data_IF_415052622812
#
_entry.id   IF_415052622812
#
_cell.length_a   1.000
_cell.length_b   1.000
_cell.length_c   1.000
_cell.angle_alpha   90.00
_cell.angle_beta   90.00
_cell.angle_gamma   90.00
#
_symmetry.space_group_name_H-M   'P 1'
#
loop_
_entity.id
_entity.type
_entity.pdbx_description
1 polymer ?
#
# COMPACT_ATOMS: atom_id res chain seq x y z
N UNK A 1 -22.24 -11.84 18.20
CA UNK A 1 -21.65 -11.67 17.04
C UNK A 1 -21.81 -10.06 16.41
N UNK A 2 -20.69 -9.41 15.16
CA UNK A 2 -20.62 -8.59 14.52
C UNK A 2 -20.57 -7.11 14.52
N UNK A 3 -18.80 -6.84 15.36
CA UNK A 3 -18.22 -5.94 14.66
C UNK A 3 -17.02 -6.07 14.96
N UNK A 4 -16.09 -6.29 13.55
CA UNK A 4 -14.76 -6.67 13.49
C UNK A 4 -14.27 -6.09 12.11
N UNK A 5 -14.81 -5.76 11.36
CA UNK A 5 -14.45 -5.61 9.64
C UNK A 5 -14.50 -4.15 9.09
N UNK A 6 -14.46 -3.53 10.23
CA UNK A 6 -14.10 -1.44 9.97
C UNK A 6 -12.67 -1.17 10.28
N UNK A 7 -11.57 -2.08 10.80
CA UNK A 7 -10.37 -1.31 10.79
C UNK A 7 -9.47 -2.22 10.02
N UNK A 8 -8.98 -1.83 8.78
CA UNK A 8 -7.68 -2.34 8.23
C UNK A 8 -6.47 -1.11 7.33
N UNK A 9 -7.33 -0.37 6.93
CA UNK A 9 -6.80 0.99 6.42
C UNK A 9 -6.38 2.12 7.57
N UNK A 10 -6.24 1.66 8.65
CA UNK A 10 -5.44 2.39 9.75
C UNK A 10 -3.99 1.76 10.35
N UNK A 11 -3.54 0.99 9.68
CA UNK A 11 -2.03 0.26 9.70
C UNK A 11 -0.89 1.23 9.51
N UNK A 12 -0.96 1.83 8.68
CA UNK A 12 0.16 2.65 7.91
C UNK A 12 0.08 3.94 9.17
N UNK A 13 -0.33 4.52 9.84
CA UNK A 13 -0.76 5.52 10.90
C UNK A 13 0.27 5.45 11.53
N UNK A 14 1.39 6.03 11.76
CA UNK A 14 2.69 6.49 12.38
C UNK A 14 1.81 6.63 13.66
N UNK A 15 1.87 6.09 14.72
CA UNK A 15 1.22 5.98 16.32
C UNK A 15 2.55 7.06 16.95
N UNK A 16 2.03 8.04 16.18
CA UNK A 16 2.60 9.20 17.21
C UNK A 16 1.86 9.23 18.56
N UNK A 17 2.47 9.57 19.80
CA UNK A 17 2.02 9.37 20.69
C UNK A 17 1.29 10.72 21.34
N UNK A 18 -0.25 10.60 21.32
CA UNK A 18 -1.36 11.64 21.72
C UNK A 18 -0.21 12.28 22.54
N UNK A 19 -0.32 14.01 22.38
CA UNK A 19 -0.20 15.07 23.16
C UNK A 19 -1.19 14.61 24.45
N UNK A 20 -0.41 14.61 25.85
CA UNK A 20 -1.06 14.61 27.02
C UNK A 20 -2.17 15.62 26.64
N UNK A 21 -3.52 15.82 27.37
CA UNK A 21 -4.66 16.31 27.09
C UNK A 21 -5.48 16.73 25.68
N UNK A 22 -4.84 15.89 24.34
CA UNK A 22 -5.50 16.12 23.37
C UNK A 22 -6.96 15.57 23.47
N UNK A 23 -7.05 13.98 23.88
CA UNK A 23 -8.82 13.49 23.72
C UNK A 23 -9.45 14.34 24.79
N UNK A 24 -8.94 15.35 25.39
CA UNK A 24 -9.82 16.59 26.42
C UNK A 24 -9.97 17.79 25.45
N UNK A 25 -9.24 18.16 24.60
CA UNK A 25 -9.09 19.41 23.72
C UNK A 25 -10.31 19.27 22.95
N UNK A 26 -10.29 17.71 21.87
CA UNK A 26 -11.34 17.36 20.84
C UNK A 26 -12.79 17.35 21.57
N UNK A 27 -12.57 16.81 23.08
CA UNK A 27 -14.11 16.40 23.36
C UNK A 27 -14.86 17.96 24.05
N UNK A 28 -13.99 18.95 24.02
CA UNK A 28 -14.45 19.89 24.16
C UNK A 28 -14.63 21.13 22.99
N UNK A 29 -14.24 21.05 21.88
CA UNK A 29 -14.21 21.52 20.57
C UNK A 29 -15.40 20.76 20.09
N UNK A 30 -15.68 19.25 20.12
CA UNK A 30 -16.94 18.67 19.52
C UNK A 30 -17.98 18.89 20.42
N UNK A 31 -17.87 19.33 21.71
CA UNK A 31 -19.28 19.88 22.64
C UNK A 31 -19.78 21.70 22.00
N UNK A 32 -18.80 21.69 21.88
CA UNK A 32 -19.20 23.80 21.16
C UNK A 32 -19.63 23.42 19.75
N UNK A 33 -19.50 22.58 19.07
CA UNK A 33 -19.38 22.58 17.73
C UNK A 33 -20.94 22.03 18.28
N UNK A 34 -21.31 21.16 18.68
CA UNK A 34 -22.83 20.42 18.93
C UNK A 34 -23.89 21.45 19.47
N UNK A 35 -22.84 22.59 20.07
CA UNK A 35 -24.32 23.80 20.78
C UNK A 35 -24.03 24.60 19.93
N UNK A 36 -23.43 24.97 19.33
CA UNK A 36 -23.43 25.98 17.88
C UNK A 36 -24.26 26.27 16.89
N UNK A 37 -23.99 24.74 16.54
CA UNK A 37 -24.40 24.56 15.47
C UNK A 37 -23.90 24.99 14.36
N UNK A 38 -22.97 25.59 13.78
CA UNK A 38 -22.51 26.39 12.90
C UNK A 38 -22.71 26.20 11.55
N UNK A 39 -22.79 26.74 10.45
CA UNK A 39 -23.07 25.98 8.85
C UNK A 39 -21.67 26.15 8.33
N UNK A 40 -20.56 26.97 8.84
CA UNK A 40 -19.36 26.92 8.46
C UNK A 40 -18.42 26.28 9.17
N UNK A 41 -18.48 24.89 9.63
CA UNK A 41 -17.66 24.17 10.50
C UNK A 41 -15.98 24.81 10.17
N UNK A 42 -15.24 24.75 9.43
CA UNK A 42 -13.69 25.00 9.13
C UNK A 42 -13.59 26.58 9.39
N UNK A 43 -14.36 27.41 8.60
CA UNK A 43 -14.18 28.76 9.28
C UNK A 43 -14.63 29.00 11.04
N UNK A 44 -15.21 28.73 11.60
CA UNK A 44 -15.76 28.72 13.27
C UNK A 44 -14.76 27.62 13.79
N UNK A 45 -14.44 26.76 13.47
CA UNK A 45 -13.09 26.12 14.25
C UNK A 45 -11.91 26.72 14.24
N UNK A 46 -11.77 27.66 13.12
CA UNK A 46 -10.25 28.39 13.18
C UNK A 46 -10.24 29.48 14.21
N UNK A 47 -11.51 30.16 14.52
CA UNK A 47 -11.77 31.08 15.19
C UNK A 47 -12.23 30.66 16.62
N UNK A 48 -12.19 29.68 16.80
CA UNK A 48 -12.69 28.53 18.46
C UNK A 48 -11.27 28.25 18.69
N UNK A 49 -10.55 27.73 17.98
CA UNK A 49 -8.92 27.45 18.11
C UNK A 49 -8.32 29.27 18.88
N UNK A 50 -8.38 29.82 17.49
CA UNK A 50 -7.82 31.29 17.78
C UNK A 50 -8.16 31.96 19.25
N UNK A 51 -9.59 31.72 19.66
CA UNK A 51 -9.92 31.96 21.03
C UNK A 51 -9.17 31.48 22.34
N UNK A 52 -9.56 30.01 22.04
CA UNK A 52 -8.58 29.49 22.96
C UNK A 52 -7.17 29.43 23.40
N UNK A 53 -6.42 29.78 22.04
CA UNK A 53 -5.35 30.13 21.80
C UNK A 53 -4.99 31.61 22.89
N UNK A 54 -5.68 32.90 22.66
CA UNK A 54 -5.44 33.67 23.06
C UNK A 54 -6.15 34.18 25.07
N UNK A 55 -6.94 33.21 25.03
CA UNK A 55 -7.50 32.65 26.48
C UNK A 55 -6.42 31.97 27.77
N UNK A 56 -5.51 31.28 26.77
CA UNK A 56 -4.50 30.59 27.73
C UNK A 56 -3.47 31.79 28.21
N UNK A 57 -2.92 31.73 29.69
CA UNK A 57 -2.01 32.75 30.29
C UNK A 57 -0.80 32.48 29.34
N UNK A 58 -0.60 33.73 28.64
CA UNK A 58 0.92 34.24 27.86
C UNK A 58 2.13 33.44 28.28
N UNK A 59 2.28 33.77 29.74
CA UNK A 59 3.56 33.51 30.74
C UNK A 59 3.76 31.91 30.97
N UNK A 60 2.56 30.92 30.42
CA UNK A 60 2.42 29.26 30.51
C UNK A 60 2.51 29.06 28.93
N UNK A 61 2.39 29.42 28.05
CA UNK A 61 2.56 29.10 26.68
C UNK A 61 3.90 29.46 26.36
N UNK A 62 4.26 27.81 26.67
CA UNK A 62 5.66 28.01 25.90
C UNK A 62 5.35 28.01 24.53
N UNK A 63 6.01 29.29 23.87
CA UNK A 63 5.97 29.38 22.31
C UNK A 63 6.29 27.94 21.66
N UNK A 64 5.81 26.93 21.23
CA UNK A 64 6.78 26.15 20.47
C UNK A 64 7.60 26.22 19.61
N UNK A 65 8.93 25.62 19.86
CA UNK A 65 9.43 26.36 19.05
C UNK A 65 9.06 26.42 17.51
N UNK A 66 9.98 27.66 16.93
CA UNK A 66 9.33 28.05 15.42
C UNK A 66 9.79 26.76 14.51
N UNK A 67 10.26 25.55 14.53
CA UNK A 67 9.85 24.67 14.20
C UNK A 67 8.40 23.78 14.25
N UNK A 68 7.48 24.13 15.20
CA UNK A 68 6.44 23.30 15.54
C UNK A 68 5.17 24.31 14.70
N UNK A 69 5.83 25.60 13.94
CA UNK A 69 4.74 26.32 13.03
C UNK A 69 5.76 26.23 11.93
N UNK A 70 6.42 25.30 11.35
CA UNK A 70 6.73 25.14 10.16
C UNK A 70 4.93 24.18 9.66
N UNK A 71 4.61 24.70 8.29
CA UNK A 71 3.81 23.78 7.86
C UNK A 71 4.83 22.59 7.71
N UNK A 72 4.26 21.32 7.44
CA UNK A 72 4.97 19.99 7.86
C UNK A 72 5.67 19.97 6.84
N UNK A 73 6.89 20.06 7.01
CA UNK A 73 8.06 20.25 5.42
C UNK A 73 8.53 19.12 5.51
N UNK A 74 7.86 18.72 4.29
CA UNK A 74 8.05 17.47 3.71
C UNK A 74 9.44 17.26 3.98
N UNK A 75 9.83 16.10 4.29
CA UNK A 75 11.42 16.01 4.65
C UNK A 75 12.26 16.05 2.67
N UNK A 76 13.15 17.14 2.97
CA UNK A 76 13.53 17.18 1.72
C UNK A 76 14.63 16.44 0.77
N UNK A 77 14.64 15.79 1.53
CA UNK A 77 15.42 14.58 1.27
C UNK A 77 15.00 13.61 0.56
N UNK A 78 13.65 13.50 1.38
CA UNK A 78 12.40 12.60 0.76
C UNK A 78 11.49 13.03 -0.36
N UNK A 79 11.62 14.08 -0.82
CA UNK A 79 11.09 14.93 -1.95
C UNK A 79 11.36 14.76 -2.86
N UNK A 80 13.43 15.00 -2.87
CA UNK A 80 14.57 14.60 -3.75
C UNK A 80 14.05 13.41 -4.66
N UNK A 81 13.90 12.41 -3.66
CA UNK A 81 14.07 10.89 -4.03
C UNK A 81 12.65 10.62 -5.03
N UNK A 82 11.49 11.62 -3.94
CA UNK A 82 10.44 11.19 -4.69
C UNK A 82 10.19 12.00 -6.20
N UNK A 83 10.57 12.80 -6.42
CA UNK A 83 10.90 13.61 -7.81
C UNK A 83 11.34 12.65 -8.39
N UNK A 84 12.77 12.29 -8.19
CA UNK A 84 13.45 11.39 -8.75
C UNK A 84 13.04 9.86 -8.89
N UNK A 85 12.42 9.19 -8.47
CA UNK A 85 11.41 8.36 -8.81
C UNK A 85 10.42 8.85 -10.19
N UNK A 86 9.78 9.40 -9.60
CA UNK A 86 9.10 10.31 -10.87
C UNK A 86 9.18 10.31 -11.72
N UNK A 87 10.34 10.90 -12.35
CA UNK A 87 11.35 11.49 -13.29
C UNK A 87 10.89 9.29 -13.67
N UNK A 88 11.92 9.03 -13.38
CA UNK A 88 12.24 8.22 -13.78
C UNK A 88 11.11 6.91 -14.26
N UNK A 89 9.74 7.28 -13.36
CA UNK A 89 8.50 6.74 -14.42
C UNK A 89 7.98 7.40 -15.07
N UNK A 90 8.05 8.61 -14.95
CA UNK A 90 7.20 9.20 -16.26
C UNK A 90 8.31 8.98 -17.46
N UNK A 91 9.76 8.51 -17.46
CA UNK A 91 10.26 8.27 -18.54
C UNK A 91 9.27 6.99 -19.80
N UNK A 92 8.54 6.56 -18.93
CA UNK A 92 7.81 5.17 -19.08
C UNK A 92 6.78 5.45 -19.93
N UNK A 93 5.72 6.51 -19.65
CA UNK A 93 5.02 7.02 -19.84
C UNK A 93 4.90 7.92 -21.12
N UNK A 94 4.85 6.78 -21.94
CA UNK A 94 4.55 7.09 -23.98
C UNK A 94 3.46 8.35 -24.40
N UNK A 95 2.74 8.26 -23.59
CA UNK A 95 1.19 9.23 -23.74
C UNK A 95 0.97 10.40 -22.90
N UNK A 96 1.61 10.48 -21.80
CA UNK A 96 1.80 10.88 -20.67
C UNK A 96 0.44 11.43 -20.02
N UNK A 97 -0.23 10.36 -20.01
CA UNK A 97 -1.42 9.86 -19.26
C UNK A 97 -1.13 9.96 -17.63
N UNK A 98 0.12 10.32 -17.00
CA UNK A 98 0.57 10.28 -15.31
C UNK A 98 -0.29 8.80 -14.82
N UNK A 99 -0.15 8.04 -15.55
CA UNK A 99 -0.41 6.56 -14.96
C UNK A 99 0.33 5.33 -15.80
N UNK A 100 1.00 4.30 -15.04
CA UNK A 100 1.51 3.80 -15.65
C UNK A 100 0.84 1.93 -15.05
N UNK A 101 1.21 0.67 -16.03
CA UNK A 101 0.61 -0.52 -15.27
C UNK A 101 2.24 -1.17 -14.71
N UNK A 102 1.72 -1.73 -13.94
CA UNK A 102 2.76 -1.93 -12.63
C UNK A 102 3.57 -2.71 -13.23
N UNK A 103 3.27 -3.39 -14.31
CA UNK A 103 4.85 -3.97 -14.85
C UNK A 103 5.79 -3.29 -15.25
N UNK A 104 5.43 -2.41 -15.91
CA UNK A 104 6.40 -0.74 -16.27
C UNK A 104 7.24 -0.30 -15.39
N UNK A 105 6.09 0.14 -13.86
CA UNK A 105 6.78 0.36 -12.66
C UNK A 105 7.50 -1.03 -11.85
N UNK A 106 7.71 -2.02 -12.44
CA UNK A 106 8.43 -3.25 -11.68
C UNK A 106 9.73 -3.13 -12.02
N UNK A 107 9.74 -2.95 -14.35
CA UNK A 107 10.57 -2.73 -14.99
C UNK A 107 11.15 -1.66 -14.16
N UNK A 108 11.02 -0.28 -13.87
CA UNK A 108 11.88 0.62 -13.57
C UNK A 108 12.32 0.23 -12.16
N UNK A 109 11.70 -0.34 -11.22
CA UNK A 109 12.35 -0.24 -9.86
C UNK A 109 13.68 -1.44 -9.90
N UNK A 110 13.48 -2.08 -11.10
CA UNK A 110 14.65 -3.29 -11.19
C UNK A 110 15.74 -2.72 -11.92
N UNK A 111 15.36 -2.39 -13.06
CA UNK A 111 16.58 -1.61 -14.25
C UNK A 111 17.16 -0.50 -13.81
N UNK A 112 16.10 0.62 -13.36
CA UNK A 112 16.90 2.30 -13.28
C UNK A 112 16.89 2.00 -11.86
N UNK A 113 16.20 1.76 -11.11
CA UNK A 113 16.45 1.94 -9.31
C UNK A 113 17.63 0.49 -8.72
N UNK A 114 17.48 -0.13 -9.50
CA UNK A 114 18.33 -1.18 -8.52
C UNK A 114 17.94 -2.41 -7.78
N UNK A 115 16.92 -1.99 -7.40
CA UNK A 115 16.09 -3.15 -6.14
C UNK A 115 16.40 -4.50 -7.30
N UNK A 116 16.31 -5.67 -5.87
CA UNK A 116 16.30 -6.96 -6.31
C UNK A 116 14.59 -6.89 -6.35
N UNK A 117 14.33 -8.29 -7.24
CA UNK A 117 12.70 -8.35 -7.22
C UNK A 117 11.75 -8.70 -6.01
N UNK A 118 12.45 -9.36 -5.19
CA UNK A 118 11.50 -9.49 -3.52
C UNK A 118 11.28 -7.95 -3.48
N UNK A 119 12.49 -7.37 -3.11
CA UNK A 119 12.07 -5.86 -2.76
C UNK A 119 11.26 -4.72 -3.78
N UNK A 120 11.94 -5.11 -4.93
CA UNK A 120 10.30 -4.17 -5.77
C UNK A 120 8.91 -5.28 -5.57
N UNK A 121 9.09 -6.33 -5.57
CA UNK A 121 8.18 -6.97 -4.78
C UNK A 121 6.83 -6.54 -3.79
N UNK A 122 7.67 -6.39 -2.63
CA UNK A 122 7.58 -6.05 -1.39
C UNK A 122 6.79 -4.41 -1.63
N UNK A 123 7.66 -3.36 -2.36
CA UNK A 123 7.45 -2.44 -2.86
C UNK A 123 5.75 -2.13 -3.27
N UNK A 124 5.90 -2.78 -4.53
CA UNK A 124 4.95 -3.17 -5.44
C UNK A 124 3.31 -3.42 -4.70
N UNK A 125 3.69 -4.58 -3.71
CA UNK A 125 2.38 -4.89 -2.90
C UNK A 125 1.76 -4.43 -1.86
N UNK A 126 2.79 -3.03 -0.91
CA UNK A 126 2.54 -2.12 0.00
C UNK A 126 0.32 -2.13 -0.12
N UNK A 127 -0.12 -2.24 0.78
CA UNK A 127 -1.69 -1.82 0.79
C UNK A 127 -1.66 -0.27 0.69
N UNK A 128 -0.53 0.88 0.20
CA UNK A 128 -0.56 2.36 -0.14
C UNK A 128 -0.88 1.73 -1.61
N UNK A 129 -0.71 1.00 -2.69
CA UNK A 129 -0.56 0.99 -3.64
C UNK A 129 -1.60 0.73 -4.18
N UNK A 130 -2.51 1.63 -5.06
CA UNK A 130 -3.96 1.77 -5.47
C UNK A 130 -3.73 1.11 -7.09
N UNK A 131 -3.91 0.02 -7.49
CA UNK A 131 -4.25 -0.39 -8.84
C UNK A 131 -5.38 -0.11 -9.55
N UNK A 132 -5.73 0.58 -10.30
CA UNK A 132 -6.97 0.70 -10.97
C UNK A 132 -7.57 -0.76 -11.78
N UNK A 133 -8.72 -0.69 -12.30
CA UNK A 133 -9.23 -1.77 -13.11
C UNK A 133 -8.83 -2.15 -14.14
N UNK A 134 -7.91 -1.36 -15.06
CA UNK A 134 -7.07 -1.52 -15.93
C UNK A 134 -5.53 -2.22 -15.72
N UNK A 135 -5.33 -2.15 -14.28
CA UNK A 135 -3.95 -2.51 -13.85
C UNK A 135 -2.72 -1.37 -13.94
N UNK A 136 -3.50 0.00 -14.18
CA UNK A 136 -2.05 0.86 -14.05
C UNK A 136 -2.47 1.31 -12.71
N UNK A 137 -1.33 2.41 -12.15
CA UNK A 137 -1.19 3.17 -11.13
C UNK A 137 -1.38 4.73 -11.25
N UNK A 138 -0.95 5.55 -10.36
CA UNK A 138 -0.67 6.73 -10.61
C UNK A 138 0.96 6.95 -10.04
N UNK A 139 1.65 7.21 -11.39
CA UNK A 139 2.96 6.77 -10.90
C UNK A 139 3.97 7.90 -9.70
N UNK A 140 2.75 9.02 -9.91
CA UNK A 140 3.38 10.09 -8.57
C UNK A 140 3.06 9.90 -7.52
N UNK A 141 1.64 9.83 -7.29
CA UNK A 141 1.25 9.11 -5.74
C UNK A 141 2.28 8.06 -5.48
N UNK A 142 2.02 6.92 -6.16
CA UNK A 142 3.21 5.78 -5.83
C UNK A 142 4.48 6.48 -5.79
N UNK A 143 5.44 7.34 -6.14
CA UNK A 143 6.65 8.03 -6.00
C UNK A 143 6.88 8.50 -4.83
N UNK A 144 5.73 9.08 -4.25
CA UNK A 144 5.38 9.59 -3.07
C UNK A 144 5.66 8.58 -1.85
N UNK A 145 4.69 7.04 -2.07
CA UNK A 145 4.58 6.98 -0.97
C UNK A 145 5.21 5.85 -0.30
N UNK A 146 5.96 5.47 -2.02
CA UNK A 146 7.25 4.04 -1.70
C UNK A 146 8.77 4.80 -1.08
N UNK A 147 8.80 6.27 -1.47
CA UNK A 147 10.20 6.80 -1.31
C UNK A 147 10.84 6.12 0.58
N UNK A 148 10.34 5.93 1.23
CA UNK A 148 10.72 5.23 2.56
C UNK A 148 11.39 3.59 2.41
N UNK A 149 10.35 3.21 1.86
CA UNK A 149 10.78 1.24 1.06
C UNK A 149 11.90 1.88 0.45
N UNK A 150 11.72 2.30 -0.64
CA UNK A 150 12.81 2.32 -1.27
C UNK A 150 14.30 2.83 -0.85
N UNK A 151 14.80 3.76 -0.25
CA UNK A 151 15.25 4.42 0.88
C UNK A 151 15.98 3.21 1.33
N UNK A 152 15.10 2.48 2.16
CA UNK A 152 15.29 1.51 3.54
C UNK A 152 16.06 0.24 2.70
N UNK A 153 15.77 0.03 1.53
CA UNK A 153 16.60 -1.20 0.93
C UNK A 153 17.89 -0.83 0.16
N UNK A 154 17.49 0.29 -0.95
CA UNK A 154 19.20 1.38 -1.58
C UNK A 154 20.51 1.08 -0.20
N UNK A 155 20.18 1.30 1.22
CA UNK A 155 20.72 1.68 2.03
C UNK A 155 21.50 0.25 2.90
N UNK A 156 20.71 -0.43 3.29
CA UNK A 156 20.69 -1.66 3.94
C UNK A 156 20.80 -2.78 3.41
N UNK A 157 20.47 -3.07 2.05
CA UNK A 157 20.72 -3.92 0.99
C UNK A 157 19.86 -4.85 1.80
N UNK A 158 18.87 -5.47 2.47
CA UNK A 158 18.15 -6.33 2.71
C UNK A 158 17.82 -7.36 1.69
N UNK A 159 18.43 -8.56 2.60
CA UNK A 159 17.75 -9.01 1.37
C UNK A 159 16.47 -9.91 1.77
N UNK A 160 15.25 -10.61 1.24
CA UNK A 160 14.12 -10.84 1.66
C UNK A 160 14.94 -13.40 1.34
N UNK A 161 14.23 -13.86 2.29
CA UNK A 161 14.46 -15.21 2.39
C UNK A 161 14.40 -16.23 1.00
N UNK A 162 14.65 -16.84 0.56
CA UNK A 162 14.79 -17.54 -1.00
C UNK A 162 13.59 -18.86 -0.13
N UNK A 163 12.79 -19.27 -0.77
CA UNK A 163 12.02 -20.45 -0.23
C UNK A 163 12.76 -21.40 -0.17
N UNK A 164 13.17 -21.76 0.85
CA UNK A 164 13.80 -22.85 1.11
C UNK A 164 13.16 -23.93 1.36
N UNK A 165 13.37 -25.12 1.05
CA UNK A 165 12.56 -26.42 1.22
C UNK A 165 13.00 -27.06 2.44
N UNK A 166 11.81 -26.93 3.49
CA UNK A 166 12.02 -27.25 4.58
C UNK A 166 11.06 -28.98 4.98
N UNK A 167 11.40 -29.71 5.49
CA UNK A 167 10.87 -31.10 5.76
C UNK A 167 9.84 -31.60 5.78
N UNK A 168 8.87 -30.53 6.26
CA UNK A 168 7.32 -30.45 6.09
C UNK A 168 6.67 -29.22 5.04
N UNK A 169 6.60 -29.79 4.06
CA UNK A 169 6.43 -28.51 3.00
C UNK A 169 5.53 -27.58 3.81
N UNK A 170 6.01 -26.12 3.36
CA UNK A 170 5.30 -24.76 3.25
C UNK A 170 4.26 -24.97 3.50
N UNK A 171 3.34 -24.21 4.19
CA UNK A 171 2.06 -23.55 4.06
C UNK A 171 1.59 -22.43 3.92
N UNK A 172 1.15 -22.01 2.85
CA UNK A 172 0.56 -20.69 2.86
C UNK A 172 -0.82 -20.22 2.78
N UNK A 173 -1.28 -19.26 4.04
CA UNK A 173 -2.91 -19.97 4.08
C UNK A 173 -3.33 -21.01 5.18
N UNK A 174 -2.50 -21.62 5.21
CA UNK A 174 -2.70 -23.04 6.00
C UNK A 174 -2.95 -24.29 5.08
N UNK A 175 -2.43 -23.82 3.56
CA UNK A 175 -2.49 -24.58 2.34
C UNK A 175 -1.35 -25.02 1.95
N UNK A 176 -1.23 -26.50 1.55
CA UNK A 176 0.39 -27.00 0.59
C UNK A 176 -0.23 -26.22 -0.64
N UNK A 177 0.98 -26.33 -1.10
CA UNK A 177 1.47 -26.18 -2.80
C UNK A 177 -0.12 -26.59 -3.40
N UNK A 178 0.15 -27.95 -3.60
CA UNK A 178 -1.38 -28.59 -4.64
C UNK A 178 -2.75 -28.08 -4.53
N UNK A 179 -3.22 -28.14 -2.95
CA UNK A 179 -4.28 -27.70 -2.53
C UNK A 179 -4.25 -25.95 -2.60
N UNK A 180 -3.36 -25.07 -2.90
CA UNK A 180 -3.68 -23.76 -3.12
C UNK A 180 -3.74 -23.58 -4.30
N UNK A 181 -3.15 -24.54 -5.48
CA UNK A 181 -2.98 -24.49 -6.90
C UNK A 181 -4.06 -24.88 -7.23
N UNK A 182 -4.76 -25.69 -6.65
CA UNK A 182 -6.18 -26.47 -7.12
C UNK A 182 -7.16 -25.44 -6.97
N UNK A 183 -6.98 -24.95 -5.55
CA UNK A 183 -8.14 -23.87 -6.01
C UNK A 183 -8.10 -22.80 -6.02
N UNK A 184 -7.30 -22.13 -6.31
CA UNK A 184 -6.68 -20.88 -7.40
C UNK A 184 -6.99 -21.30 -8.88
N UNK A 185 -6.80 -22.51 -9.42
CA UNK A 185 -7.36 -23.07 -10.30
C UNK A 185 -8.62 -23.54 -11.03
N UNK A 186 -9.44 -23.81 -9.92
CA UNK A 186 -10.96 -23.74 -9.95
C UNK A 186 -11.23 -22.38 -9.57
N UNK A 187 -11.02 -21.19 -9.15
CA UNK A 187 -11.49 -20.08 -9.05
C UNK A 187 -11.23 -19.41 -10.35
N UNK A 188 -9.91 -19.56 -10.88
CA UNK A 188 -9.94 -19.19 -12.12
C UNK A 188 -10.44 -19.72 -13.51
N UNK A 189 -11.06 -21.04 -13.21
CA UNK A 189 -11.52 -21.46 -14.62
C UNK A 189 -13.18 -21.75 -14.42
N UNK A 190 -13.70 -20.99 -13.18
CA UNK A 190 -14.82 -20.30 -12.65
C UNK A 190 -15.31 -18.80 -13.54
N UNK A 191 -14.06 -17.96 -13.48
CA UNK A 191 -14.14 -17.02 -14.15
C UNK A 191 -13.85 -16.61 -15.72
N UNK A 192 -13.43 -17.86 -16.01
CA UNK A 192 -13.11 -17.80 -17.49
C UNK A 192 -14.15 -18.87 -17.80
N UNK A 193 -15.58 -18.13 -18.36
CA UNK A 193 -16.73 -18.84 -18.59
C UNK A 193 -16.30 -18.95 -20.26
N UNK A 194 -15.61 -18.91 -21.18
CA UNK A 194 -15.47 -18.93 -22.44
C UNK A 194 -14.42 -20.51 -22.36
N UNK A 195 -13.79 -20.80 -21.29
CA UNK A 195 -12.62 -21.40 -21.32
C UNK A 195 -11.46 -21.46 -22.28
N UNK A 196 -11.08 -20.00 -22.54
CA UNK A 196 -10.13 -19.44 -23.21
C UNK A 196 -9.10 -20.35 -22.78
N UNK A 197 -8.19 -20.39 -21.42
CA UNK A 197 -7.14 -20.87 -20.39
C UNK A 197 -6.73 -19.30 -19.99
N UNK A 198 -7.32 -18.01 -20.15
CA UNK A 198 -6.51 -16.94 -19.72
C UNK A 198 -7.78 -15.62 -19.34
N UNK A 199 -7.30 -15.47 -18.89
CA UNK A 199 -8.42 -13.91 -18.21
C UNK A 199 -7.99 -12.31 -18.36
N UNK A 200 -8.84 -11.45 -18.75
CA UNK A 200 -8.58 -9.57 -19.06
C UNK A 200 -7.67 -9.88 -17.41
N UNK A 201 -7.16 -9.00 -17.34
CA UNK A 201 -6.63 -8.15 -16.04
C UNK A 201 -7.52 -8.23 -15.33
N UNK A 202 -8.86 -7.08 -15.09
CA UNK A 202 -10.41 -7.10 -14.94
C UNK A 202 -10.41 -8.13 -13.71
N UNK A 203 -10.69 -9.20 -14.49
CA UNK A 203 -11.26 -10.56 -14.66
C UNK A 203 -10.39 -11.38 -13.04
N UNK A 204 -8.54 -11.12 -14.10
CA UNK A 204 -8.28 -12.25 -13.02
C UNK A 204 -7.87 -11.51 -11.65
N UNK A 205 -8.03 -10.42 -11.63
CA UNK A 205 -8.25 -9.51 -9.96
C UNK A 205 -9.25 -9.83 -9.19
N UNK A 206 -10.26 -9.52 -10.00
CA UNK A 206 -11.71 -10.07 -9.50
C UNK A 206 -11.90 -11.10 -8.84
N UNK A 207 -11.15 -12.00 -9.85
CA UNK A 207 -11.06 -14.05 -9.36
C UNK A 207 -10.13 -13.97 -7.56
N UNK A 208 -8.98 -13.31 -7.61
CA UNK A 208 -8.21 -13.28 -6.92
C UNK A 208 -8.93 -12.44 -5.40
N UNK A 209 -9.74 -11.32 -5.47
CA UNK A 209 -10.48 -10.66 -4.61
C UNK A 209 -11.54 -11.68 -3.88
N UNK A 210 -12.04 -12.57 -4.62
CA UNK A 210 -12.86 -13.05 -4.40
C UNK A 210 -12.81 -14.43 -4.04
N UNK A 211 -11.58 -15.02 -4.68
CA UNK A 211 -11.42 -16.40 -3.85
C UNK A 211 -11.58 -16.78 -2.25
N UNK A 212 -12.18 -18.17 -2.32
CA UNK A 212 -12.77 -18.57 -0.55
C UNK A 212 -11.03 -18.39 -0.50
N UNK A 213 -9.82 -17.67 -0.53
CA UNK A 213 -8.25 -18.38 0.56
C UNK A 213 -8.17 -17.43 1.11
N UNK A 214 -8.73 -16.22 1.93
CA UNK A 214 -8.24 -15.20 2.70
C UNK A 214 -7.37 -14.57 2.49
N UNK A 215 -7.37 -14.20 1.10
CA UNK A 215 -5.70 -13.50 0.23
C UNK A 215 -6.08 -12.23 0.88
N UNK A 216 -5.36 -11.50 1.05
CA UNK A 216 -4.81 -10.17 1.56
C UNK A 216 -5.55 -9.04 0.63
N UNK A 217 -5.09 -8.16 0.79
CA UNK A 217 -5.17 -7.28 -0.34
C UNK A 217 -3.37 -7.17 -0.76
N UNK A 218 -2.54 -7.26 -0.11
CA UNK A 218 -1.18 -7.75 -0.43
C UNK A 218 -0.89 -8.94 -1.46
N UNK A 219 -1.56 -9.92 -0.94
CA UNK A 219 -1.71 -10.78 -1.87
C UNK A 219 -2.27 -10.89 -3.11
N UNK A 220 -3.12 -10.53 -3.36
CA UNK A 220 -3.78 -10.02 -4.40
C UNK A 220 -3.03 -8.89 -5.63
N UNK A 221 -2.40 -7.88 -5.16
CA UNK A 221 -1.31 -6.92 -5.48
C UNK A 221 0.15 -7.59 -5.89
N UNK A 222 0.31 -8.51 -4.90
CA UNK A 222 1.72 -9.22 -5.49
C UNK A 222 1.45 -10.29 -6.62
N UNK A 223 0.16 -10.92 -6.81
CA UNK A 223 -0.10 -11.75 -7.68
C UNK A 223 -0.03 -10.79 -8.80
N UNK A 224 -1.11 -9.85 -8.82
CA UNK A 224 -0.72 -8.82 -10.00
C UNK A 224 -0.13 -8.28 -10.58
N UNK A 225 1.37 -7.70 -9.89
CA UNK A 225 2.27 -7.56 -10.09
C UNK A 225 2.93 -8.58 -10.97
N UNK A 226 2.76 -9.33 -10.58
CA UNK A 226 3.96 -10.69 -10.95
C UNK A 226 3.32 -10.95 -12.66
N UNK A 227 2.09 -11.04 -12.37
CA UNK A 227 1.09 -11.50 -13.69
C UNK A 227 1.81 -10.96 -15.02
N UNK A 228 1.94 -11.77 -15.80
CA UNK A 228 2.38 -11.25 -16.83
C UNK A 228 1.35 -11.13 -17.95
N UNK A 229 0.88 -9.84 -18.61
CA UNK A 229 -0.19 -9.61 -19.77
C UNK A 229 0.32 -10.03 -21.01
N UNK A 230 -0.14 -10.57 -22.15
CA UNK A 230 -0.14 -11.18 -23.53
C UNK A 230 0.15 -9.78 -24.19
N UNK A 231 0.44 -9.51 -25.25
CA UNK A 231 -0.20 -8.28 -26.36
C UNK A 231 -1.39 -7.93 -26.68
N UNK A 232 -2.49 -9.07 -26.13
CA UNK A 232 -3.95 -8.67 -25.82
C UNK A 232 -4.45 -7.98 -24.70
N UNK A 233 -3.89 -8.08 -23.77
CA UNK A 233 -4.06 -7.91 -22.55
C UNK A 233 -4.91 -9.32 -21.40
N UNK A 234 -4.24 -10.25 -21.80
CA UNK A 234 -5.22 -11.11 -20.92
C UNK A 234 -3.18 -11.97 -20.28
N UNK A 235 -3.94 -12.64 -19.14
CA UNK A 235 -3.25 -13.38 -18.54
C UNK A 235 -3.64 -15.06 -18.70
N UNK A 236 -2.28 -15.70 -19.33
CA UNK A 236 -2.51 -17.08 -18.56
C UNK A 236 -2.51 -17.61 -17.27
N UNK A 237 -3.87 -17.72 -16.55
CA UNK A 237 -3.98 -17.92 -15.48
C UNK A 237 -3.52 -18.99 -14.67
N UNK A 238 -2.65 -20.51 -15.76
CA UNK A 238 -2.58 -21.80 -15.36
C UNK A 238 -1.02 -21.23 -15.09
N UNK A 239 -0.15 -20.49 -15.76
CA UNK A 239 1.35 -20.08 -15.52
C UNK A 239 1.16 -19.39 -14.05
N UNK A 240 0.16 -18.49 -14.12
CA UNK A 240 0.26 -17.37 -12.81
C UNK A 240 0.01 -18.30 -11.67
N UNK A 241 -1.21 -19.68 -11.73
CA UNK A 241 -1.79 -20.32 -10.49
C UNK A 241 0.04 -20.77 -10.23
N UNK A 242 0.72 -21.54 -10.94
CA UNK A 242 1.89 -22.55 -10.94
C UNK A 242 3.14 -22.01 -10.06
N UNK A 243 3.04 -20.22 -10.14
CA UNK A 243 4.03 -19.65 -9.54
C UNK A 243 3.29 -18.76 -7.91
N UNK A 244 1.82 -19.14 -8.06
CA UNK A 244 1.33 -18.20 -6.90
C UNK A 244 1.96 -18.54 -5.43
N UNK A 245 2.16 -19.76 -5.28
CA UNK A 245 2.76 -20.51 -3.97
C UNK A 245 3.88 -19.79 -3.55
N UNK A 246 5.26 -19.66 -4.31
CA UNK A 246 5.66 -19.12 -4.28
C UNK A 246 5.87 -17.55 -4.07
N UNK A 247 5.00 -16.79 -4.74
CA UNK A 247 4.91 -15.56 -4.28
C UNK A 247 4.00 -15.02 -2.94
N UNK A 248 3.16 -15.93 -2.42
CA UNK A 248 2.37 -16.03 -1.17
C UNK A 248 3.08 -16.27 -0.21
N UNK A 249 4.30 -16.99 -0.17
CA UNK A 249 5.09 -17.63 0.85
C UNK A 249 6.13 -15.97 1.03
N UNK A 250 6.42 -15.79 -0.06
CA UNK A 250 6.92 -14.10 -0.39
C UNK A 250 6.12 -13.19 0.40
N UNK A 251 4.83 -13.17 0.35
CA UNK A 251 4.59 -12.15 1.05
C UNK A 251 3.94 -12.45 3.16
N UNK A 252 4.06 -14.08 2.73
CA UNK A 252 4.35 -13.81 4.37
C UNK A 252 6.10 -13.62 5.06
N UNK A 253 7.09 -13.57 4.11
CA UNK A 253 7.95 -13.23 4.71
C UNK A 253 7.79 -11.84 4.71
N UNK A 254 7.58 -11.26 4.09
CA UNK A 254 6.82 -9.53 4.10
C UNK A 254 5.88 -9.05 5.23
N UNK A 255 4.93 -9.64 5.74
CA UNK A 255 4.46 -9.24 6.99
C UNK A 255 5.33 -9.66 7.98
N UNK A 256 6.39 -10.70 7.59
CA UNK A 256 7.04 -10.70 9.02
C UNK A 256 8.27 -9.70 9.34
N UNK A 257 8.63 -9.17 7.95
CA UNK A 257 9.77 -8.09 8.09
C UNK A 257 9.09 -6.79 8.34
N UNK A 258 7.69 -6.34 8.24
CA UNK A 258 6.57 -5.57 8.39
C UNK A 258 6.64 -5.62 10.10
N UNK A 259 6.56 -6.66 10.58
CA UNK A 259 6.17 -6.67 11.99
C UNK A 259 7.46 -6.67 13.00
N UNK A 260 8.58 -7.12 12.36
CA UNK A 260 9.89 -6.71 12.89
C UNK A 260 10.50 -5.22 13.14
N UNK A 261 9.72 -4.69 11.49
CA UNK A 261 10.79 -2.98 11.47
C UNK A 261 9.12 -2.04 12.13
N UNK A 262 8.20 -2.65 13.10
CA UNK A 262 7.58 -1.98 13.48
C UNK A 262 7.72 -1.24 14.73
#
# INVERSE_FOLDING_TARGET
MAFRERTRATKYQQKYPLPPNFAQVLKDYTREVLREQPEDIPSWSAEYFKRLALDADPLTAKQPPPEHYAPSVENPELEVVAMRLSKVFAAMDDDGSGRLFIHLIKRALLDSIQLTKPQALYVLSSEYVAVADDGTTDYREFARDCVNAVLFFQQTNHQFPEVSHVDDGPTVHGLLKEELQDELLRVMRQADAEGLGRLPFARYREALMNAPLQLTQRDVNLLCAEAEQTSDGFIDFRIEVDNAFGLLYLAQSFAAFDEENL
#
